data_IF_113123504162
#
_entry.id   IF_113123504162
#
_cell.length_a   1.000
_cell.length_b   1.000
_cell.length_c   1.000
_cell.angle_alpha   90.00
_cell.angle_beta   90.00
_cell.angle_gamma   90.00
#
_symmetry.space_group_name_H-M   'P 1'
#
loop_
_entity.id
_entity.type
_entity.pdbx_description
1 polymer ?
#
# COMPACT_ATOMS: atom_id res chain seq x y z
N UNK A 1 -9.11 56.97 -57.63
CA UNK A 1 -8.86 58.44 -58.49
C UNK A 1 -7.34 57.95 -57.27
N UNK A 2 -6.14 58.77 -58.24
CA UNK A 2 -4.62 59.07 -57.65
C UNK A 2 -3.65 58.19 -56.89
N UNK A 3 -3.25 57.37 -57.09
CA UNK A 3 -1.47 57.67 -57.86
C UNK A 3 -0.48 58.06 -56.54
N UNK A 4 0.05 56.92 -56.79
CA UNK A 4 1.91 56.90 -56.94
C UNK A 4 2.20 57.68 -56.13
N UNK A 5 3.80 57.44 -55.40
CA UNK A 5 5.00 57.17 -55.84
C UNK A 5 6.18 56.47 -55.15
N UNK A 6 6.49 55.94 -55.96
CA UNK A 6 8.22 54.67 -55.88
C UNK A 6 9.22 56.07 -55.57
N UNK A 7 9.91 56.34 -54.20
CA UNK A 7 11.48 56.35 -54.89
C UNK A 7 12.65 54.70 -53.90
N UNK A 8 13.44 54.58 -54.87
CA UNK A 8 14.84 54.01 -54.85
C UNK A 8 16.07 54.69 -54.83
N UNK A 9 16.52 54.22 -53.59
CA UNK A 9 18.01 54.63 -54.18
C UNK A 9 19.15 53.81 -53.38
N UNK A 10 20.07 53.16 -54.22
CA UNK A 10 21.22 52.40 -53.47
C UNK A 10 22.26 53.28 -53.10
N UNK A 11 23.00 52.48 -52.38
CA UNK A 11 24.65 52.89 -52.49
C UNK A 11 24.74 52.90 -50.77
N UNK A 12 26.31 51.95 -50.51
CA UNK A 12 27.18 51.20 -51.24
C UNK A 12 28.13 50.55 -49.74
N UNK A 13 28.74 49.77 -49.95
CA UNK A 13 29.92 49.06 -49.70
C UNK A 13 30.64 49.26 -48.53
N UNK A 14 30.81 49.18 -46.97
CA UNK A 14 32.39 48.98 -46.90
C UNK A 14 31.99 47.79 -45.77
N UNK A 15 33.41 46.60 -45.63
CA UNK A 15 33.26 46.00 -45.20
C UNK A 15 34.25 45.89 -43.66
N UNK A 16 33.79 45.48 -42.78
CA UNK A 16 35.01 45.36 -41.37
C UNK A 16 34.80 43.92 -40.92
N UNK A 17 35.91 43.26 -41.29
CA UNK A 17 35.78 42.14 -40.22
C UNK A 17 36.60 42.54 -39.13
N UNK A 18 35.58 41.78 -38.13
CA UNK A 18 36.27 41.43 -36.65
C UNK A 18 35.55 39.88 -36.15
N UNK A 19 36.89 39.80 -36.19
CA UNK A 19 36.94 37.98 -35.16
C UNK A 19 36.50 37.83 -34.12
N UNK A 20 35.18 37.46 -33.84
CA UNK A 20 34.84 37.72 -32.23
C UNK A 20 35.19 35.80 -32.09
N UNK A 21 35.91 36.04 -30.77
CA UNK A 21 36.20 34.31 -30.87
C UNK A 21 34.90 34.41 -29.34
N UNK A 22 33.96 33.33 -30.07
CA UNK A 22 32.92 32.64 -29.34
C UNK A 22 33.14 31.44 -28.97
N UNK A 23 33.15 32.22 -27.39
CA UNK A 23 33.16 31.33 -26.12
C UNK A 23 31.78 30.33 -26.18
N UNK A 24 31.61 28.79 -26.96
CA UNK A 24 30.27 28.51 -26.57
C UNK A 24 30.12 27.97 -25.39
N UNK A 25 29.36 28.79 -24.63
CA UNK A 25 28.11 28.05 -23.68
C UNK A 25 27.92 26.96 -24.01
N UNK A 26 27.89 25.80 -23.27
CA UNK A 26 27.48 24.78 -23.18
C UNK A 26 26.14 25.32 -22.68
N UNK A 27 24.66 25.09 -23.13
CA UNK A 27 23.67 25.07 -22.96
C UNK A 27 22.93 23.32 -22.19
N UNK A 28 23.56 23.60 -21.22
CA UNK A 28 23.28 22.18 -20.04
C UNK A 28 21.23 22.36 -20.18
N UNK A 29 21.04 22.00 -20.93
CA UNK A 29 19.01 21.64 -20.75
C UNK A 29 19.35 20.66 -19.32
N UNK A 30 18.78 21.63 -18.91
CA UNK A 30 18.11 20.88 -17.61
C UNK A 30 16.77 19.99 -18.27
N UNK A 31 17.39 18.67 -18.04
CA UNK A 31 16.18 18.08 -17.95
C UNK A 31 15.50 18.06 -17.50
N UNK A 32 13.82 18.25 -17.86
CA UNK A 32 12.70 18.72 -17.17
C UNK A 32 12.91 17.56 -16.17
N UNK A 33 12.61 17.31 -14.82
CA UNK A 33 12.29 16.20 -13.71
C UNK A 33 10.80 15.41 -14.20
N UNK A 34 10.42 14.74 -14.28
CA UNK A 34 8.92 14.01 -14.80
C UNK A 34 8.37 14.56 -13.03
N UNK A 35 7.40 15.49 -13.25
CA UNK A 35 6.83 14.91 -12.13
C UNK A 35 6.52 14.13 -11.15
N UNK A 36 6.14 13.11 -11.92
CA UNK A 36 6.47 11.79 -11.62
C UNK A 36 7.50 11.03 -11.33
N UNK A 37 8.65 11.59 -11.29
CA UNK A 37 9.81 10.57 -11.12
C UNK A 37 9.71 10.33 -9.54
N UNK A 38 9.28 10.65 -8.88
CA UNK A 38 9.61 10.14 -7.29
C UNK A 38 8.70 8.48 -7.34
N UNK A 39 7.53 8.23 -8.28
CA UNK A 39 6.86 7.36 -8.25
C UNK A 39 7.37 6.33 -8.40
N UNK A 40 6.89 5.10 -7.53
CA UNK A 40 7.40 3.66 -7.76
C UNK A 40 6.50 2.91 -8.54
N UNK A 41 6.97 3.04 -10.14
CA UNK A 41 6.40 2.69 -11.47
C UNK A 41 7.10 1.57 -12.49
N UNK A 42 6.32 1.26 -13.40
CA UNK A 42 7.20 -0.52 -14.14
C UNK A 42 6.33 -1.31 -13.63
N UNK A 43 5.45 -1.18 -12.68
CA UNK A 43 4.94 -2.57 -12.11
C UNK A 43 4.37 -3.55 -13.54
N UNK A 44 4.50 -4.63 -14.01
CA UNK A 44 4.81 -5.91 -14.89
C UNK A 44 4.01 -6.86 -14.28
N UNK A 45 2.35 -7.60 -14.58
CA UNK A 45 2.34 -8.62 -13.99
C UNK A 45 3.22 -9.79 -15.22
N UNK A 46 3.41 -10.75 -14.61
CA UNK A 46 4.65 -11.91 -14.86
C UNK A 46 3.37 -12.40 -15.43
N UNK A 47 3.76 -12.96 -16.67
CA UNK A 47 3.43 -13.63 -17.35
C UNK A 47 2.43 -15.35 -17.21
N UNK A 48 1.21 -15.44 -17.30
CA UNK A 48 1.05 -17.00 -17.17
C UNK A 48 1.25 -17.32 -15.68
N UNK A 49 1.53 -16.51 -14.86
CA UNK A 49 2.04 -16.47 -13.27
C UNK A 49 0.22 -16.60 -12.45
N UNK A 50 0.02 -15.17 -12.74
CA UNK A 50 -1.62 -14.57 -11.68
C UNK A 50 -2.30 -15.90 -11.57
N UNK A 51 -3.13 -15.75 -11.02
CA UNK A 51 -2.45 -15.13 -9.39
C UNK A 51 -2.44 -16.79 -8.98
N UNK A 52 -0.99 -16.16 -7.68
CA UNK A 52 0.05 -16.74 -7.62
C UNK A 52 -0.36 -17.89 -6.29
N UNK A 53 -1.77 -17.28 -5.49
CA UNK A 53 -1.82 -17.85 -4.21
C UNK A 53 -3.57 -17.67 -4.70
N UNK A 54 -4.28 -18.96 -4.75
CA UNK A 54 -5.32 -19.40 -4.69
C UNK A 54 -6.49 -20.13 -3.64
N UNK A 55 -7.45 -20.33 -3.07
CA UNK A 55 -8.48 -21.11 -2.27
C UNK A 55 -7.64 -22.44 -2.76
N UNK A 56 -7.85 -23.20 -1.70
CA UNK A 56 -7.48 -24.56 -1.66
C UNK A 56 -8.33 -25.80 -0.31
N UNK A 57 -8.81 -26.50 -0.12
CA UNK A 57 -9.47 -26.97 0.91
C UNK A 57 -8.57 -27.54 1.96
N UNK A 58 -7.60 -27.33 2.19
CA UNK A 58 -6.54 -27.43 3.30
C UNK A 58 -6.96 -27.10 4.98
N UNK A 59 -7.19 -28.28 5.39
CA UNK A 59 -7.54 -28.40 6.78
C UNK A 59 -6.83 -27.79 8.06
N UNK A 60 -7.38 -27.36 8.57
CA UNK A 60 -6.61 -27.47 10.58
C UNK A 60 -7.54 -27.62 11.33
N UNK A 61 -6.85 -28.16 12.20
CA UNK A 61 -8.13 -27.69 13.70
C UNK A 61 -7.63 -26.56 14.65
N UNK A 62 -8.99 -25.94 14.69
CA UNK A 62 -9.41 -24.25 15.11
C UNK A 62 -10.02 -24.34 16.60
N UNK A 63 -8.33 -24.07 17.17
CA UNK A 63 -8.83 -23.70 18.56
C UNK A 63 -10.19 -23.26 19.24
N UNK A 64 -11.05 -22.35 18.39
CA UNK A 64 -12.30 -21.64 18.65
C UNK A 64 -13.40 -22.21 18.77
N UNK A 65 -13.35 -23.18 17.30
CA UNK A 65 -14.50 -23.91 16.95
C UNK A 65 -14.34 -25.81 17.86
N UNK A 66 -13.06 -26.10 17.93
CA UNK A 66 -12.97 -27.33 18.50
C UNK A 66 -12.75 -28.27 17.53
N UNK A 67 -13.21 -27.91 16.30
CA UNK A 67 -13.21 -28.79 15.15
C UNK A 67 -12.03 -28.44 14.76
N UNK A 68 -12.06 -29.76 12.87
CA UNK A 68 -11.05 -29.28 12.06
C UNK A 68 -11.46 -28.85 10.47
N UNK A 69 -11.48 -27.00 10.76
CA UNK A 69 -11.61 -26.39 9.31
C UNK A 69 -11.12 -26.24 8.23
N UNK A 70 -11.73 -26.03 7.24
CA UNK A 70 -11.42 -25.75 5.49
C UNK A 70 -11.06 -25.18 5.68
N UNK A 71 -9.60 -24.00 6.61
CA UNK A 71 -9.58 -22.29 6.50
C UNK A 71 -9.62 -21.31 5.48
N UNK A 72 -8.71 -22.01 4.11
CA UNK A 72 -8.50 -21.10 3.23
C UNK A 72 -9.34 -21.72 1.88
N UNK A 73 -10.52 -22.43 2.01
CA UNK A 73 -11.41 -23.06 0.56
C UNK A 73 -11.88 -21.72 0.33
N UNK A 74 -12.32 -20.48 0.87
CA UNK A 74 -13.36 -19.95 0.10
C UNK A 74 -12.62 -19.25 -0.61
N UNK A 75 -12.17 -18.57 0.26
CA UNK A 75 -11.22 -16.94 -0.51
C UNK A 75 -9.42 -17.08 0.14
N UNK A 76 -8.83 -16.49 -1.03
CA UNK A 76 -7.41 -16.07 -0.14
C UNK A 76 -7.07 -14.53 -1.15
N UNK A 77 -6.70 -13.77 -0.23
CA UNK A 77 -6.59 -12.06 -0.82
C UNK A 77 -5.62 -11.67 0.22
N UNK A 78 -5.83 -10.10 -0.18
CA UNK A 78 -5.05 -9.10 0.63
C UNK A 78 -3.50 -9.43 1.55
N UNK A 79 -3.07 -9.31 0.56
CA UNK A 79 -1.12 -10.33 1.24
C UNK A 79 -0.55 -8.97 1.65
N UNK A 80 -0.08 -9.62 2.82
CA UNK A 80 1.39 -8.42 3.22
C UNK A 80 2.46 -9.61 3.02
N UNK A 81 3.76 -8.41 2.24
CA UNK A 81 4.77 -9.73 1.95
C UNK A 81 5.98 -8.86 2.99
N UNK A 82 7.28 -9.84 3.43
CA UNK A 82 8.32 -9.63 3.74
C UNK A 82 9.42 -10.76 3.43
N UNK A 83 10.98 -10.39 3.83
CA UNK A 83 11.91 -11.71 3.82
C UNK A 83 11.79 -12.04 5.60
N UNK A 84 12.54 -13.22 5.26
CA UNK A 84 12.53 -14.23 5.97
C UNK A 84 13.49 -15.23 5.42
N UNK A 85 14.78 -15.77 6.04
CA UNK A 85 15.84 -16.61 5.75
C UNK A 85 15.97 -16.74 4.54
N UNK A 86 16.22 -14.88 3.41
CA UNK A 86 16.62 -15.42 2.34
C UNK A 86 15.52 -15.43 1.20
N UNK A 87 13.98 -15.88 1.45
CA UNK A 87 12.70 -16.11 0.98
C UNK A 87 11.97 -14.44 1.18
N UNK A 88 11.30 -14.77 0.23
CA UNK A 88 10.25 -13.41 0.35
C UNK A 88 8.79 -14.60 0.86
N UNK A 89 8.41 -13.84 1.63
CA UNK A 89 7.24 -14.73 3.04
C UNK A 89 6.50 -13.70 2.78
N UNK A 90 4.83 -14.38 1.98
CA UNK A 90 3.37 -14.00 1.78
C UNK A 90 2.69 -14.26 3.15
N UNK A 91 2.38 -13.08 3.92
CA UNK A 91 1.16 -13.23 4.64
C UNK A 91 -0.09 -13.03 4.04
N UNK A 92 -1.42 -13.95 3.61
CA UNK A 92 -2.25 -13.85 2.97
C UNK A 92 -3.59 -13.82 3.89
N UNK A 93 -4.96 -12.99 3.97
CA UNK A 93 -5.66 -13.33 4.10
C UNK A 93 -6.41 -14.59 3.64
N UNK A 94 -7.52 -15.05 4.22
CA UNK A 94 -7.98 -16.91 4.05
C UNK A 94 -9.13 -16.67 4.74
N UNK A 95 -10.08 -17.35 4.08
CA UNK A 95 -11.73 -17.48 4.70
C UNK A 95 -11.93 -18.77 4.67
N UNK A 96 -12.53 -19.32 5.67
CA UNK A 96 -13.25 -20.68 5.56
C UNK A 96 -14.95 -20.13 5.05
N UNK A 97 -15.70 -21.27 4.63
CA UNK A 97 -17.04 -21.29 4.30
C UNK A 97 -18.11 -21.35 5.48
N UNK A 98 -17.95 -20.42 6.57
CA UNK A 98 -18.79 -20.51 7.92
C UNK A 98 -20.05 -19.29 7.75
N UNK A 99 -20.10 -18.85 6.54
CA UNK A 99 -20.87 -17.83 6.18
C UNK A 99 -21.12 -17.28 4.33
N UNK A 100 -21.37 -16.68 4.50
CA UNK A 100 -22.01 -16.00 2.93
C UNK A 100 -21.85 -14.56 3.20
N UNK A 101 -20.70 -14.28 2.08
CA UNK A 101 -21.16 -12.45 1.56
C UNK A 101 -19.46 -11.88 2.69
N UNK A 102 -18.93 -11.02 2.02
CA UNK A 102 -17.82 -10.37 2.41
C UNK A 102 -18.15 -9.88 3.99
N UNK A 103 -17.10 -10.14 4.43
CA UNK A 103 -16.74 -9.70 6.05
C UNK A 103 -17.96 -10.52 7.31
N UNK A 104 -18.58 -11.62 6.26
CA UNK A 104 -19.44 -12.64 7.26
C UNK A 104 -18.85 -13.63 7.66
N UNK A 105 -17.78 -14.17 7.07
CA UNK A 105 -16.84 -15.35 6.96
C UNK A 105 -15.65 -15.24 8.77
N UNK A 106 -14.76 -15.87 9.01
CA UNK A 106 -14.23 -15.80 9.93
C UNK A 106 -12.48 -16.24 9.12
N UNK A 107 -11.93 -14.62 8.73
CA UNK A 107 -10.76 -14.93 8.47
C UNK A 107 -9.38 -15.14 9.32
N UNK A 108 -8.23 -15.92 8.54
CA UNK A 108 -7.06 -16.21 9.20
C UNK A 108 -5.82 -16.00 8.35
N UNK A 109 -4.77 -15.70 8.90
CA UNK A 109 -3.20 -15.60 8.35
C UNK A 109 -2.90 -16.61 7.84
N UNK A 110 -2.59 -16.89 6.33
CA UNK A 110 -2.00 -17.62 5.98
C UNK A 110 -0.45 -17.57 5.71
N UNK A 111 0.65 -18.50 5.42
CA UNK A 111 1.84 -18.65 5.42
C UNK A 111 2.49 -18.70 3.76
N UNK A 112 3.19 -18.28 3.09
CA UNK A 112 3.33 -18.87 2.44
C UNK A 112 5.00 -18.35 2.12
N UNK A 113 5.88 -19.22 1.74
CA UNK A 113 7.08 -19.04 0.95
C UNK A 113 7.38 -18.80 -0.75
N UNK A 114 8.70 -18.17 -0.78
CA UNK A 114 8.94 -18.37 -2.22
C UNK A 114 10.68 -17.77 -2.42
N UNK A 115 11.28 -18.19 -3.28
CA UNK A 115 12.23 -18.44 -3.15
C UNK A 115 12.86 -17.22 -4.83
N UNK A 116 11.71 -17.10 -5.90
CA UNK A 116 11.70 -16.32 -6.91
C UNK A 116 10.32 -15.42 -6.72
N UNK A 117 9.92 -15.30 -5.98
CA UNK A 117 8.73 -14.18 -5.95
C UNK A 117 7.01 -14.42 -6.80
N UNK A 118 7.58 -15.93 -7.38
CA UNK A 118 6.35 -16.48 -7.60
C UNK A 118 5.74 -17.72 -7.71
N UNK A 119 6.19 -18.64 -7.24
CA UNK A 119 5.94 -19.81 -7.00
C UNK A 119 6.02 -19.89 -5.52
N UNK A 120 4.75 -20.21 -5.14
CA UNK A 120 5.03 -20.56 -3.21
C UNK A 120 4.55 -21.90 -2.76
N UNK A 121 5.39 -22.06 -1.92
CA UNK A 121 5.15 -23.31 -0.88
C UNK A 121 4.23 -22.55 0.19
N UNK A 122 3.24 -23.43 0.12
CA UNK A 122 2.45 -23.10 1.38
C UNK A 122 2.11 -23.86 2.60
N UNK A 123 2.09 -22.87 4.00
CA UNK A 123 1.71 -23.82 4.99
C UNK A 123 0.43 -24.50 5.33
N UNK A 124 0.18 -25.74 5.90
CA UNK A 124 -1.20 -26.16 6.33
C UNK A 124 -2.10 -25.88 6.93
N UNK A 125 -1.34 -24.79 7.47
CA UNK A 125 -1.81 -24.47 9.09
C UNK A 125 -1.77 -23.00 8.84
N UNK A 126 -2.95 -22.24 8.99
CA UNK A 126 -2.73 -20.83 9.21
C UNK A 126 -1.58 -19.88 10.26
N UNK A 127 -0.62 -18.88 10.06
CA UNK A 127 0.28 -18.78 10.83
C UNK A 127 -0.10 -17.69 11.57
N UNK A 128 -1.43 -16.98 11.67
CA UNK A 128 -1.70 -15.59 12.64
C UNK A 128 -3.85 -16.44 12.39
N UNK A 129 -3.91 -16.19 13.96
CA UNK A 129 -5.70 -17.01 13.97
C UNK A 129 -6.25 -16.33 15.07
N UNK A 130 -7.43 -16.18 15.03
CA UNK A 130 -8.03 -15.85 16.63
C UNK A 130 -7.84 -17.19 17.11
N UNK A 131 -7.58 -16.77 18.64
CA UNK A 131 -6.69 -17.65 19.58
C UNK A 131 -7.66 -17.56 21.10
N UNK A 132 -7.85 -18.62 21.91
CA UNK A 132 -8.30 -18.46 23.06
C UNK A 132 -7.54 -17.24 24.27
N UNK A 133 -7.27 -16.34 23.27
CA UNK A 133 -6.02 -15.31 24.02
C UNK A 133 -6.91 -14.14 24.81
N UNK A 134 -6.39 -13.35 24.97
CA UNK A 134 -6.81 -11.64 25.84
C UNK A 134 -7.26 -10.61 24.34
N UNK A 135 -7.30 -11.05 23.31
CA UNK A 135 -8.18 -10.46 22.15
C UNK A 135 -9.03 -11.07 21.47
N UNK A 136 -9.50 -12.44 22.21
CA UNK A 136 -10.26 -12.87 21.37
C UNK A 136 -11.50 -12.13 21.11
N UNK A 137 -12.35 -11.50 22.08
CA UNK A 137 -13.32 -10.42 21.75
C UNK A 137 -13.68 -9.52 20.84
N UNK A 138 -12.22 -8.89 20.64
CA UNK A 138 -12.12 -8.03 19.16
C UNK A 138 -11.90 -9.10 17.97
N UNK A 139 -11.15 -9.92 18.06
CA UNK A 139 -11.03 -11.11 17.15
C UNK A 139 -12.56 -11.76 16.09
N UNK A 140 -13.11 -12.12 17.62
CA UNK A 140 -14.23 -13.64 17.08
C UNK A 140 -15.81 -12.73 16.65
N UNK A 141 -16.49 -13.23 15.86
CA UNK A 141 -16.33 -13.91 15.14
C UNK A 141 -15.76 -14.39 13.31
N UNK A 142 -15.38 -12.89 13.83
CA UNK A 142 -14.95 -12.70 12.05
C UNK A 142 -13.40 -12.73 11.82
N UNK A 143 -12.51 -12.41 12.45
CA UNK A 143 -11.17 -13.34 12.83
C UNK A 143 -10.25 -11.92 12.21
N UNK A 144 -8.92 -12.51 11.61
CA UNK A 144 -7.98 -11.55 11.63
C UNK A 144 -7.77 -11.49 10.51
N UNK A 145 -7.41 -9.69 9.99
CA UNK A 145 -7.98 -9.40 8.53
C UNK A 145 -6.80 -8.38 8.09
N UNK A 146 -6.64 -8.62 6.36
CA UNK A 146 -6.02 -7.62 5.70
C UNK A 146 -4.36 -6.92 6.83
N UNK A 147 -3.29 -8.04 6.62
CA UNK A 147 -2.16 -7.49 7.04
C UNK A 147 -0.95 -6.92 6.79
N UNK A 148 -0.55 -5.84 7.00
CA UNK A 148 0.49 -5.37 6.87
C UNK A 148 2.08 -5.57 7.75
N UNK A 149 3.24 -6.13 6.84
CA UNK A 149 4.04 -6.17 7.62
C UNK A 149 5.48 -5.71 7.17
N UNK A 150 6.20 -4.87 8.14
CA UNK A 150 7.66 -4.21 8.13
C UNK A 150 8.57 -5.09 9.61
N UNK A 151 10.30 -4.65 9.13
CA UNK A 151 10.96 -5.27 9.96
C UNK A 151 11.61 -4.33 10.88
N UNK A 152 11.66 -4.49 11.60
CA UNK A 152 12.75 -3.62 12.26
C UNK A 152 14.42 -3.99 11.91
N UNK A 153 15.40 -3.30 12.69
CA UNK A 153 16.61 -3.46 12.04
C UNK A 153 17.51 -4.43 12.52
N UNK A 154 16.87 -4.73 14.42
CA UNK A 154 17.04 -5.82 14.90
C UNK A 154 16.51 -7.14 14.80
N UNK A 155 15.30 -7.18 13.20
CA UNK A 155 15.34 -8.28 13.14
C UNK A 155 13.50 -8.58 13.56
N UNK A 156 13.29 -8.03 14.34
CA UNK A 156 11.64 -8.28 14.94
C UNK A 156 10.60 -7.73 13.81
N UNK A 157 9.52 -8.50 13.51
CA UNK A 157 8.76 -8.15 12.26
C UNK A 157 7.05 -7.87 13.14
N UNK A 158 6.56 -6.70 12.61
CA UNK A 158 5.60 -5.89 12.93
C UNK A 158 4.49 -6.20 11.89
N UNK A 159 3.57 -6.82 12.88
CA UNK A 159 2.56 -6.94 12.10
C UNK A 159 1.02 -5.78 12.45
N UNK A 160 0.65 -5.03 11.18
CA UNK A 160 -0.49 -4.36 11.17
C UNK A 160 -1.10 -5.13 10.80
N UNK A 161 -2.82 -5.20 11.53
CA UNK A 161 -3.96 -6.62 11.07
C UNK A 161 -5.19 -5.69 11.52
N UNK A 162 -6.29 -5.75 11.21
CA UNK A 162 -7.64 -5.75 11.37
C UNK A 162 -7.98 -6.88 11.87
N UNK A 163 -8.40 -6.32 13.80
CA UNK A 163 -9.45 -7.03 14.45
C UNK A 163 -10.56 -6.81 14.15
N UNK A 164 -11.38 -8.09 13.67
CA UNK A 164 -12.73 -7.94 13.58
C UNK A 164 -13.77 -9.17 14.27
N UNK A 165 -14.35 -8.28 14.72
CA UNK A 165 -15.63 -9.39 15.54
C UNK A 165 -16.77 -9.18 15.08
N UNK A 166 -17.17 -8.86 13.87
CA UNK A 166 -18.33 -8.37 13.00
C UNK A 166 -19.53 -6.89 13.75
N UNK A 167 -18.29 -6.29 14.60
CA UNK A 167 -19.39 -4.95 14.91
C UNK A 167 -17.86 -3.93 14.88
N UNK A 168 -17.09 -3.88 14.92
CA UNK A 168 -15.95 -2.87 14.96
C UNK A 168 -14.77 -3.32 14.32
N UNK A 169 -13.89 -3.01 13.49
CA UNK A 169 -13.03 -3.64 13.09
C UNK A 169 -12.00 -2.15 13.64
N UNK A 170 -10.77 -2.95 14.48
CA UNK A 170 -10.02 -2.58 14.85
C UNK A 170 -8.31 -2.57 14.20
N UNK A 171 -7.23 -1.81 14.09
CA UNK A 171 -5.97 -1.57 13.64
C UNK A 171 -5.47 -2.12 14.96
N UNK A 172 -4.93 -3.25 14.66
CA UNK A 172 -4.27 -3.81 15.53
C UNK A 172 -2.71 -4.41 15.49
N UNK A 173 -1.69 -4.59 16.68
CA UNK A 173 -0.54 -4.73 16.71
C UNK A 173 -0.32 -5.94 16.97
N UNK A 174 0.85 -6.72 16.60
CA UNK A 174 1.38 -7.32 16.91
C UNK A 174 3.05 -7.74 16.33
N UNK A 175 4.00 -8.48 17.64
CA UNK A 175 4.87 -8.71 16.16
C UNK A 175 5.32 -10.34 16.68
N UNK A 176 6.49 -10.74 15.86
CA UNK A 176 7.39 -11.84 15.67
C UNK A 176 8.67 -11.73 15.41
N UNK A 177 9.48 -13.04 15.47
CA UNK A 177 10.89 -12.93 15.21
C UNK A 177 11.06 -14.13 14.34
N UNK A 178 10.15 -14.88 13.81
CA UNK A 178 9.83 -15.95 13.26
C UNK A 178 9.10 -15.57 11.85
N UNK A 179 8.41 -14.65 12.31
CA UNK A 179 6.57 -14.95 11.14
C UNK A 179 5.47 -15.91 11.50
N UNK A 180 6.05 -16.92 12.80
CA UNK A 180 4.82 -18.25 12.80
C UNK A 180 4.37 -17.99 14.36
N UNK A 181 5.35 -17.29 15.45
CA UNK A 181 4.85 -16.89 16.99
C UNK A 181 4.91 -15.76 17.23
N UNK A 182 3.25 -15.23 17.90
CA UNK A 182 3.34 -13.84 17.48
C UNK A 182 2.96 -13.24 19.08
N UNK A 183 3.39 -12.40 19.27
CA UNK A 183 2.64 -11.48 20.54
C UNK A 183 1.87 -10.95 20.04
N UNK A 184 0.79 -10.75 20.56
CA UNK A 184 -0.91 -10.34 20.55
C UNK A 184 -0.72 -8.78 21.32
N UNK A 185 -0.61 -7.45 20.71
CA UNK A 185 -0.65 -6.20 21.39
C UNK A 185 -2.01 -5.49 22.02
N UNK A 186 -3.07 -6.16 20.94
CA UNK A 186 -4.20 -5.65 20.52
C UNK A 186 -4.47 -3.98 20.02
N UNK A 187 -5.67 -3.72 19.82
CA UNK A 187 -5.56 -2.29 19.29
C UNK A 187 -4.57 -1.43 19.79
N UNK A 188 -3.78 -0.91 18.16
CA UNK A 188 -3.60 0.40 18.23
C UNK A 188 -3.07 1.57 18.70
N UNK A 189 -4.33 1.89 19.33
CA UNK A 189 -5.05 3.64 19.64
C UNK A 189 -5.72 3.08 20.97
N UNK A 190 -5.67 1.78 21.57
CA UNK A 190 -6.25 1.71 22.66
C UNK A 190 -6.05 2.77 24.00
N UNK A 191 -4.23 2.82 23.96
CA UNK A 191 -4.35 3.77 25.16
C UNK A 191 -4.05 5.50 24.60
N UNK A 192 -4.06 5.43 23.49
CA UNK A 192 -3.81 6.67 23.06
C UNK A 192 -4.80 7.91 23.78
N UNK A 193 -4.46 8.64 24.41
CA UNK A 193 -4.82 10.01 24.68
C UNK A 193 -6.08 9.69 26.01
N UNK A 194 -5.69 8.74 26.98
CA UNK A 194 -6.81 8.21 28.42
C UNK A 194 -7.54 7.27 27.56
N UNK A 195 -7.15 6.74 26.72
CA UNK A 195 -8.92 5.80 25.53
C UNK A 195 -9.42 6.29 24.55
N UNK A 196 -9.50 7.23 24.66
CA UNK A 196 -10.26 8.88 23.56
C UNK A 196 -10.88 7.64 22.13
N UNK A 197 -9.92 6.54 21.94
CA UNK A 197 -10.00 6.20 20.29
C UNK A 197 -10.07 4.72 20.07
N UNK A 198 -10.01 3.94 21.87
CA UNK A 198 -10.03 2.24 21.83
C UNK A 198 -11.82 1.98 21.08
N UNK A 199 -12.71 2.72 20.95
CA UNK A 199 -14.19 2.21 20.78
C UNK A 199 -14.07 2.21 18.72
N UNK A 200 -13.08 3.23 18.46
CA UNK A 200 -13.45 3.86 16.80
C UNK A 200 -12.72 2.83 16.14
N UNK A 201 -13.83 2.63 14.85
CA UNK A 201 -13.71 2.08 13.57
C UNK A 201 -12.33 2.32 13.01
N UNK A 202 -11.27 1.19 13.11
CA UNK A 202 -9.59 1.52 12.33
C UNK A 202 -8.98 0.42 11.65
N UNK A 203 -8.71 0.71 10.41
CA UNK A 203 -7.84 -0.18 9.89
C UNK A 203 -7.08 0.33 8.95
N UNK A 204 -6.04 -0.62 8.33
CA UNK A 204 -5.07 -0.29 7.26
C UNK A 204 -4.17 1.05 7.76
N UNK A 205 -2.99 0.04 7.78
CA UNK A 205 -1.94 1.14 8.14
C UNK A 205 -0.37 0.85 7.45
N UNK A 206 0.16 1.78 7.09
CA UNK A 206 1.31 1.82 5.98
C UNK A 206 2.58 1.98 7.42
N UNK A 207 3.15 1.75 7.85
CA UNK A 207 4.65 1.57 8.50
C UNK A 207 5.84 2.72 7.38
N UNK A 208 6.41 3.32 8.19
CA UNK A 208 7.40 4.53 7.58
C UNK A 208 8.49 2.86 7.19
N UNK A 209 8.55 2.71 6.20
CA UNK A 209 10.46 2.01 5.72
C UNK A 209 11.24 2.61 5.06
N UNK A 210 12.35 2.24 5.11
CA UNK A 210 13.37 2.56 3.78
C UNK A 210 14.10 1.23 3.60
N UNK A 211 15.25 1.24 2.57
CA UNK A 211 16.36 0.37 2.22
C UNK A 211 17.36 0.44 2.95
N UNK A 212 17.87 -0.37 3.64
CA UNK A 212 19.38 -0.41 4.26
C UNK A 212 20.14 -1.15 3.36
N UNK A 213 20.81 -1.48 2.35
CA UNK A 213 21.42 -2.29 1.33
C UNK A 213 19.93 -2.82 0.96
N UNK A 214 20.09 -4.04 0.91
CA UNK A 214 18.68 -4.51 0.61
C UNK A 214 18.02 -5.20 1.14
N UNK A 215 17.80 -4.95 2.54
CA UNK A 215 17.11 -4.43 3.78
C UNK A 215 16.11 -3.71 4.15
N UNK A 216 14.65 -4.12 3.63
CA UNK A 216 13.49 -3.13 4.11
C UNK A 216 13.35 -2.92 5.23
N UNK A 217 13.55 -1.96 5.77
CA UNK A 217 13.47 -1.96 7.52
C UNK A 217 12.79 -0.59 8.14
N UNK A 218 12.02 -0.83 9.05
CA UNK A 218 11.41 0.36 9.67
C UNK A 218 12.29 1.38 9.79
N UNK A 219 12.11 2.85 9.51
CA UNK A 219 12.63 4.04 9.66
C UNK A 219 11.91 4.72 10.72
N UNK A 220 12.41 5.70 11.80
CA UNK A 220 11.87 6.98 12.61
C UNK A 220 12.30 8.22 11.61
N UNK A 221 11.07 8.89 11.92
CA UNK A 221 10.90 10.06 11.52
C UNK A 221 10.76 10.85 12.75
N UNK A 222 12.28 11.93 12.66
CA UNK A 222 12.58 13.08 14.24
C UNK A 222 12.43 12.35 15.34
N UNK A 223 13.07 10.80 15.32
CA UNK A 223 13.61 10.14 16.61
C UNK A 223 11.97 9.09 16.98
N UNK A 224 10.98 9.37 16.46
CA UNK A 224 9.88 8.41 16.59
C UNK A 224 9.50 7.62 15.10
N UNK A 225 8.90 6.12 15.89
CA UNK A 225 8.20 5.57 14.10
C UNK A 225 6.47 6.62 14.17
N UNK A 226 6.22 6.03 12.66
CA UNK A 226 5.34 6.69 11.91
C UNK A 226 4.87 5.79 10.77
N UNK A 227 3.40 5.83 10.91
CA UNK A 227 2.74 5.29 9.97
C UNK A 227 1.34 6.19 9.19
N UNK A 228 1.50 5.89 8.37
CA UNK A 228 0.04 6.41 7.71
C UNK A 228 -1.26 5.29 8.03
N UNK A 229 -2.23 5.98 8.33
CA UNK A 229 -3.49 4.70 8.37
C UNK A 229 -4.92 5.49 7.72
N UNK A 230 -5.84 4.33 7.85
CA UNK A 230 -7.01 4.67 7.84
C UNK A 230 -7.37 4.38 6.53
N UNK A 231 -9.33 4.11 6.07
CA UNK A 231 -9.62 3.83 5.09
C UNK A 231 -10.72 5.01 3.97
N UNK A 232 -10.95 5.46 4.20
CA UNK A 232 -11.69 6.25 3.82
C UNK A 232 -10.85 7.83 3.59
N UNK A 233 -10.32 8.11 4.77
CA UNK A 233 -9.41 9.15 4.66
C UNK A 233 -7.89 8.58 4.86
N UNK A 234 -6.86 9.26 4.58
CA UNK A 234 -5.21 8.96 5.71
C UNK A 234 -5.63 9.60 6.56
N UNK A 235 -4.68 9.47 7.33
CA UNK A 235 -4.44 10.35 8.97
C UNK A 235 -3.28 9.66 9.15
N UNK A 236 -2.43 10.09 10.32
CA UNK A 236 -1.05 9.58 10.93
C UNK A 236 -0.96 9.28 12.20
N UNK A 237 0.27 8.25 12.43
CA UNK A 237 0.38 8.36 14.51
C UNK A 237 1.67 8.22 14.27
N UNK A 238 2.22 8.57 15.60
CA UNK A 238 3.37 8.28 15.90
C UNK A 238 3.59 7.20 16.69
N UNK A 239 4.72 6.32 17.25
CA UNK A 239 4.58 5.06 18.35
C UNK A 239 6.54 5.71 18.76
N UNK A 240 6.72 5.68 20.24
CA UNK A 240 8.21 5.28 20.68
C UNK A 240 8.57 3.64 20.60
N UNK A 241 7.54 2.60 20.50
CA UNK A 241 7.73 0.90 21.04
C UNK A 241 7.47 0.58 19.76
N UNK A 242 6.64 0.58 18.77
CA UNK A 242 5.88 -0.01 17.69
C UNK A 242 4.40 -0.58 17.61
N UNK A 243 3.88 -0.34 19.44
CA UNK A 243 3.08 -1.29 19.47
C UNK A 243 1.85 -0.18 20.29
N UNK A 244 1.95 0.96 20.99
CA UNK A 244 1.59 1.91 21.40
C UNK A 244 1.46 2.94 20.72
N UNK A 245 0.44 3.26 19.80
CA UNK A 245 0.66 4.61 18.63
C UNK A 245 -0.30 5.39 19.58
N UNK A 246 -0.27 6.90 19.25
CA UNK A 246 -0.84 7.91 18.85
C UNK A 246 -1.31 8.77 17.61
N UNK A 247 -2.60 8.88 17.29
CA UNK A 247 -2.68 9.37 16.26
C UNK A 247 -2.83 10.80 16.10
N UNK A 248 -1.94 11.45 15.38
CA UNK A 248 -1.70 13.03 15.38
C UNK A 248 -3.72 13.73 15.27
N UNK A 249 -3.11 14.56 15.79
CA UNK A 249 -4.65 15.10 16.28
C UNK A 249 -4.67 16.75 15.19
N UNK A 250 -5.74 17.54 14.71
CA UNK A 250 -5.92 18.82 14.69
C UNK A 250 -5.95 19.59 16.03
N UNK A 251 -5.79 21.09 15.46
CA UNK A 251 -6.18 22.18 16.71
C UNK A 251 -7.49 21.73 17.17
N UNK A 252 -8.22 21.42 17.01
CA UNK A 252 -9.78 20.86 17.47
C UNK A 252 -9.84 19.71 18.40
N UNK A 253 -8.64 18.71 18.46
CA UNK A 253 -8.31 17.20 18.82
C UNK A 253 -9.09 16.20 18.13
N UNK A 254 -9.25 16.59 16.88
CA UNK A 254 -9.92 15.75 16.03
C UNK A 254 -8.64 14.99 15.21
N UNK A 255 -9.40 13.88 14.93
CA UNK A 255 -7.91 13.31 13.32
C UNK A 255 -7.95 14.04 12.53
N UNK A 256 -6.44 14.11 12.56
CA UNK A 256 -6.12 15.08 11.52
C UNK A 256 -5.76 14.43 10.10
N UNK A 257 -6.85 14.45 9.32
CA UNK A 257 -6.77 14.37 7.93
C UNK A 257 -5.57 14.99 6.45
N UNK A 258 -4.81 13.93 6.47
CA UNK A 258 -3.92 13.88 5.55
C UNK A 258 -4.40 14.43 4.30
N UNK A 259 -5.22 13.39 3.73
CA UNK A 259 -5.94 13.45 2.81
C UNK A 259 -7.09 12.62 2.41
N UNK A 260 -7.97 12.93 1.28
CA UNK A 260 -9.10 12.27 1.43
C UNK A 260 -10.30 11.69 -0.30
N UNK A 261 -10.89 11.21 -0.26
CA UNK A 261 -11.32 10.62 -1.81
C UNK A 261 -11.48 12.62 -2.23
N UNK A 262 -10.81 12.22 -4.02
CA UNK A 262 -11.16 13.49 -4.98
C UNK A 262 -11.94 13.31 -6.16
N UNK A 263 -13.67 14.03 -6.24
CA UNK A 263 -14.42 13.54 -6.67
C UNK A 263 -13.94 14.06 -8.29
N UNK A 264 -14.22 12.85 -9.16
CA UNK A 264 -13.82 12.90 -10.45
C UNK A 264 -12.58 12.19 -10.81
N UNK A 265 -12.00 11.48 -9.95
CA UNK A 265 -10.47 10.60 -10.20
C UNK A 265 -11.18 9.16 -9.53
N UNK A 266 -9.92 8.15 -9.97
CA UNK A 266 -10.03 6.63 -9.70
C UNK A 266 -10.70 6.59 -8.04
N UNK A 267 -10.24 7.69 -7.12
CA UNK A 267 -10.05 7.48 -5.88
C UNK A 267 -11.14 8.61 -5.14
N UNK A 268 -12.27 8.22 -5.81
CA UNK A 268 -13.35 9.19 -5.79
C UNK A 268 -14.30 8.99 -4.40
N UNK A 269 -14.49 7.43 -4.13
CA UNK A 269 -15.27 7.21 -3.03
C UNK A 269 -14.56 6.70 -1.52
N UNK A 270 -13.15 6.20 -1.60
CA UNK A 270 -12.52 5.71 -0.86
C UNK A 270 -10.77 6.00 -1.03
N UNK A 271 -9.60 5.86 -0.13
CA UNK A 271 -8.73 6.30 0.08
C UNK A 271 -8.02 5.70 1.27
N UNK A 272 -7.50 4.18 0.81
CA UNK A 272 -7.05 3.20 2.29
C UNK A 272 -5.71 2.67 2.07
N UNK A 273 -4.74 2.78 3.14
CA UNK A 273 -3.53 3.05 3.51
C UNK A 273 -3.24 1.07 2.75
N UNK A 274 -2.19 1.23 1.94
CA UNK A 274 -1.77 -0.10 1.18
C UNK A 274 -0.62 -0.97 2.30
N UNK A 275 0.31 -1.14 1.66
CA UNK A 275 1.79 -1.31 2.05
C UNK A 275 2.42 -0.65 2.93
N UNK A 276 3.24 -1.10 3.57
CA UNK A 276 4.72 -0.11 3.91
C UNK A 276 5.00 1.14 3.21
N UNK A 277 4.66 2.30 3.56
CA UNK A 277 5.63 3.51 2.63
C UNK A 277 7.02 3.40 3.18
N UNK A 278 7.79 4.16 1.59
CA UNK A 278 8.58 3.77 2.03
C UNK A 278 9.49 5.50 1.70
N UNK A 279 10.55 5.65 2.68
CA UNK A 279 11.33 6.75 2.88
C UNK A 279 12.27 6.75 1.98
N UNK A 280 12.26 7.88 0.74
CA UNK A 280 13.28 8.12 -0.08
C UNK A 280 13.90 9.78 -0.02
N UNK A 281 15.06 10.01 -0.97
CA UNK A 281 15.18 11.47 -0.72
C UNK A 281 14.83 12.31 -0.88
N UNK A 282 13.59 11.78 -1.91
CA UNK A 282 12.63 12.49 -2.90
C UNK A 282 11.35 12.88 -1.79
N UNK A 283 11.04 11.92 -0.93
CA UNK A 283 9.90 11.98 -0.26
C UNK A 283 9.12 10.89 0.60
N UNK A 284 8.40 10.50 1.26
CA UNK A 284 7.57 9.73 1.64
C UNK A 284 6.99 8.91 0.71
N UNK A 285 6.96 7.91 0.07
CA UNK A 285 5.60 7.31 -0.55
C UNK A 285 5.23 6.13 -0.23
N UNK A 286 4.24 6.83 -0.03
CA UNK A 286 2.67 6.04 0.31
C UNK A 286 2.09 5.57 -1.09
N UNK A 287 1.75 4.37 -1.11
CA UNK A 287 0.97 3.40 -2.06
C UNK A 287 -0.41 2.92 -1.17
N UNK A 288 -1.75 3.38 -2.24
CA UNK A 288 -2.88 3.26 -1.51
C UNK A 288 -3.87 2.96 -2.74
N UNK A 289 -4.90 2.37 -1.58
CA UNK A 289 -6.28 2.25 -2.23
C UNK A 289 -6.79 3.03 -2.49
N UNK A 290 -7.59 3.30 -4.11
CA UNK A 290 -8.76 4.11 -4.52
C UNK A 290 -9.33 3.30 -4.60
N UNK A 291 -10.42 3.45 -4.43
CA UNK A 291 -11.98 3.34 -5.08
C UNK A 291 -12.57 4.12 -6.13
N UNK A 292 -13.33 3.99 -6.64
CA UNK A 292 -14.33 4.91 -8.24
C UNK A 292 -15.73 4.85 -7.42
N UNK A 293 -16.38 6.04 -6.76
CA UNK A 293 -17.51 6.02 -6.87
C UNK A 293 -18.41 5.98 -8.16
N UNK A 294 -19.59 5.29 -8.06
CA UNK A 294 -20.57 5.48 -9.16
C UNK A 294 -21.28 6.66 -9.46
N UNK A 295 -21.28 6.91 -10.77
CA UNK A 295 -22.19 8.15 -11.54
C UNK A 295 -21.28 9.65 -11.20
N UNK A 296 -21.29 10.80 -11.20
CA UNK A 296 -20.82 11.76 -11.75
C UNK A 296 -19.57 12.65 -10.81
N UNK A 297 -19.57 11.88 -9.97
CA UNK A 297 -18.65 11.57 -8.65
C UNK A 297 -17.68 10.72 -8.93
N UNK A 298 -17.76 10.17 -9.77
CA UNK A 298 -16.63 9.29 -10.20
C UNK A 298 -15.91 9.71 -11.54
N UNK A 299 -14.83 8.44 -11.41
CA UNK A 299 -13.99 8.82 -12.51
C UNK A 299 -14.04 8.38 -14.11
N UNK A 300 -15.09 8.48 -14.72
CA UNK A 300 -15.29 7.89 -16.20
C UNK A 300 -14.52 6.58 -17.02
N UNK A 301 -13.69 6.61 -16.76
CA UNK A 301 -12.89 6.26 -17.34
C UNK A 301 -12.32 4.72 -16.69
N UNK A 302 -13.07 4.03 -15.32
CA UNK A 302 -12.77 3.05 -14.72
C UNK A 302 -14.61 3.00 -14.14
N UNK A 303 -14.54 1.29 -14.12
CA UNK A 303 -15.48 0.74 -13.63
C UNK A 303 -16.08 1.72 -12.30
N UNK A 304 -17.35 1.91 -11.84
CA UNK A 304 -17.71 2.20 -10.97
C UNK A 304 -17.67 0.87 -9.64
N UNK A 305 -16.90 1.46 -8.61
CA UNK A 305 -16.85 0.80 -7.26
C UNK A 305 -15.42 -0.61 -8.04
N UNK A 306 -14.57 0.07 -8.62
CA UNK A 306 -13.46 -0.68 -8.83
C UNK A 306 -12.39 -0.23 -7.95
N UNK A 307 -11.48 -1.48 -7.14
CA UNK A 307 -10.55 -0.32 -6.36
C UNK A 307 -9.30 -0.51 -7.55
N UNK A 308 -8.47 0.25 -7.73
CA UNK A 308 -7.36 0.73 -8.09
C UNK A 308 -6.15 1.34 -7.15
N UNK A 309 -4.73 1.53 -7.94
CA UNK A 309 -3.90 1.47 -6.59
C UNK A 309 -3.27 2.91 -7.20
N UNK A 310 -3.34 3.85 -6.30
CA UNK A 310 -2.27 5.20 -6.80
C UNK A 310 -1.21 5.67 -5.73
N UNK A 311 -1.17 6.29 -6.00
CA UNK A 311 0.74 6.75 -4.82
C UNK A 311 0.34 8.41 -4.63
N UNK A 312 0.98 8.42 -2.98
CA UNK A 312 1.35 10.10 -2.72
C UNK A 312 2.52 10.08 -2.28
N UNK A 313 2.94 11.54 -2.28
CA UNK A 313 4.46 11.78 -1.86
C UNK A 313 4.47 12.75 -0.61
N UNK A 314 5.02 12.72 0.57
CA UNK A 314 4.72 13.38 1.41
C UNK A 314 6.10 13.99 1.74
N UNK A 315 6.18 15.59 2.26
CA UNK A 315 7.18 15.90 2.79
C UNK A 315 8.54 15.32 3.52
N UNK A 316 9.69 15.19 3.26
CA UNK A 316 10.73 14.20 4.93
C UNK A 316 10.69 15.23 5.82
N UNK A 317 10.45 16.49 5.69
CA UNK A 317 10.72 16.98 6.90
C UNK A 317 9.58 17.45 7.65
N UNK A 318 8.54 17.15 6.93
CA UNK A 318 6.92 17.24 7.89
C UNK A 318 6.44 16.42 6.80
N UNK A 319 6.09 14.83 7.48
CA UNK A 319 5.58 13.75 7.07
C UNK A 319 3.88 14.02 6.68
N UNK A 320 2.98 15.04 7.45
CA UNK A 320 1.83 15.43 7.04
C UNK A 320 1.42 16.13 6.25
N UNK A 321 2.69 16.60 5.65
CA UNK A 321 2.67 17.79 4.37
C UNK A 321 2.58 16.74 3.46
N UNK A 322 1.62 16.56 2.59
CA UNK A 322 1.14 16.03 0.97
C UNK A 322 1.90 16.78 -0.04
N UNK A 323 2.88 16.56 -0.67
CA UNK A 323 3.04 17.24 -1.85
C UNK A 323 3.48 16.66 -3.44
N UNK A 324 3.05 15.67 -3.57
CA UNK A 324 2.24 14.98 -4.68
C UNK A 324 1.39 14.11 -4.18
N UNK A 325 0.38 13.52 -5.55
CA UNK A 325 -0.64 12.49 -5.61
C UNK A 325 -0.72 11.91 -7.17
N UNK A 326 -0.91 11.03 -7.31
CA UNK A 326 -0.79 10.47 -8.96
C UNK A 326 -2.41 11.08 -9.20
N UNK A 327 -2.89 11.16 -10.30
CA UNK A 327 -4.17 12.17 -10.88
C UNK A 327 -4.75 10.48 -11.53
N UNK A 328 -3.86 9.55 -11.75
CA UNK A 328 -4.11 8.43 -12.78
C UNK A 328 -3.68 7.14 -11.75
N UNK A 329 -4.27 5.74 -11.37
CA UNK A 329 -3.48 4.57 -10.59
C UNK A 329 -2.90 4.36 -11.47
N UNK A 330 -1.48 3.76 -11.15
CA UNK A 330 -0.15 3.28 -11.32
C UNK A 330 -0.47 1.98 -11.60
N UNK A 331 -1.61 1.04 -11.28
CA UNK A 331 -2.14 -0.48 -11.54
C UNK A 331 -3.77 -0.20 -11.23
N UNK A 332 -4.14 -1.02 -12.14
CA UNK A 332 -5.91 -1.38 -11.71
C UNK A 332 -5.98 -2.78 -12.26
N UNK A 333 -7.42 -3.07 -12.18
CA UNK A 333 -7.85 -4.24 -12.47
C UNK A 333 -7.46 -4.42 -14.42
N UNK A 334 -7.25 -4.98 -14.98
CA UNK A 334 -7.16 -5.60 -16.14
C UNK A 334 -7.57 -7.25 -16.51
N UNK A 335 -6.81 -8.49 -15.59
CA UNK A 335 -7.13 -9.46 -16.23
C UNK A 335 -8.38 -9.86 -15.42
N UNK A 336 -8.42 -11.12 -15.74
CA UNK A 336 -10.20 -11.61 -15.61
C UNK A 336 -10.15 -12.20 -14.13
N UNK A 337 -9.05 -12.61 -13.54
CA UNK A 337 -9.19 -13.02 -12.30
C UNK A 337 -9.24 -11.75 -11.64
N UNK A 338 -8.77 -10.80 -11.46
CA UNK A 338 -8.64 -9.45 -10.86
C UNK A 338 -10.39 -8.75 -10.65
N UNK A 339 -11.24 -9.37 -11.69
CA UNK A 339 -12.65 -9.47 -11.75
C UNK A 339 -13.83 -10.28 -11.69
N UNK A 340 -13.23 -11.61 -11.06
CA UNK A 340 -14.25 -12.78 -10.76
C UNK A 340 -13.74 -13.20 -9.31
N UNK A 341 -14.86 -13.11 -8.50
CA UNK A 341 -14.93 -13.52 -7.32
C UNK A 341 -15.60 -12.93 -6.54
N UNK A 342 -15.68 -12.60 -4.87
CA UNK A 342 -16.21 -11.94 -3.82
C UNK A 342 -16.56 -10.51 -4.51
N UNK A 343 -15.57 -9.74 -4.75
CA UNK A 343 -15.79 -8.55 -5.27
C UNK A 343 -15.71 -8.52 -7.31
N UNK A 344 -16.97 -8.61 -7.94
CA UNK A 344 -16.61 -8.12 -9.59
C UNK A 344 -16.24 -6.97 -9.93
N UNK A 345 -16.55 -5.95 -9.33
CA UNK A 345 -16.34 -4.34 -9.46
C UNK A 345 -15.09 -4.55 -9.88
N UNK A 346 -14.15 -4.94 -9.78
CA UNK A 346 -12.92 -5.24 -9.90
C UNK A 346 -11.83 -4.56 -8.81
N UNK A 347 -10.60 -5.65 -8.35
CA UNK A 347 -10.03 -5.02 -7.79
C UNK A 347 -8.70 -5.42 -7.83
N UNK A 348 -7.68 -4.73 -7.60
CA UNK A 348 -6.29 -4.40 -7.17
C UNK A 348 -6.23 -4.08 -6.45
N UNK A 349 -6.02 -4.37 -5.08
CA UNK A 349 -5.84 -3.89 -2.81
C UNK A 349 -4.69 -4.20 -2.51
N UNK A 350 -3.41 -3.16 -3.19
CA UNK A 350 -2.75 -3.26 -2.61
C UNK A 350 -1.99 -3.51 -1.25
N UNK A 351 -1.01 -4.51 -0.55
CA UNK A 351 -1.13 -4.69 0.15
C UNK A 351 0.34 -5.12 0.96
N UNK A 352 0.70 -5.89 0.12
CA UNK A 352 2.39 -6.31 -0.21
C UNK A 352 3.32 -5.76 -0.82
N UNK A 353 4.27 -5.12 -0.19
CA UNK A 353 5.61 -4.72 -1.23
C UNK A 353 6.51 -4.80 -0.49
N UNK A 354 7.74 -5.49 -1.13
CA UNK A 354 9.39 -6.11 -0.63
C UNK A 354 9.68 -6.01 -1.91
N UNK A 355 11.30 -5.51 -1.51
CA UNK A 355 11.82 -5.33 -2.23
C UNK A 355 13.34 -6.74 -2.22
N UNK A 356 13.64 -7.10 -3.76
CA UNK A 356 14.28 -8.54 -3.66
C UNK A 356 14.88 -8.76 -4.05
N UNK A 357 16.03 -8.71 -4.75
CA UNK A 357 17.23 -9.35 -5.54
C UNK A 357 17.33 -8.12 -6.91
N UNK A 358 17.40 -7.08 -6.43
CA UNK A 358 17.23 -5.44 -6.93
C UNK A 358 15.67 -5.48 -7.52
N UNK A 359 14.51 -5.93 -7.38
CA UNK A 359 13.48 -5.43 -7.52
C UNK A 359 12.14 -5.61 -7.21
N UNK A 360 11.23 -4.84 -7.08
CA UNK A 360 10.11 -4.31 -5.89
C UNK A 360 9.03 -5.53 -6.70
N UNK A 361 8.62 -6.33 -5.68
CA UNK A 361 7.35 -6.91 -5.93
C UNK A 361 6.26 -6.50 -5.19
N UNK A 362 5.34 -6.54 -5.28
CA UNK A 362 3.61 -5.58 -5.17
C UNK A 362 2.84 -6.47 -5.18
N UNK A 363 2.34 -7.67 -3.97
CA UNK A 363 1.68 -8.12 -3.75
C UNK A 363 0.14 -7.48 -3.50
N UNK A 364 -0.99 -8.53 -4.27
CA UNK A 364 -2.48 -7.51 -3.60
C UNK A 364 -3.50 -8.78 -4.22
N UNK A 365 -4.45 -7.98 -3.52
CA UNK A 365 -5.85 -8.75 -3.91
C UNK A 365 -6.51 -8.73 -4.53
N UNK A 366 -6.80 -9.86 -5.15
CA UNK A 366 -7.89 -9.66 -6.59
C UNK A 366 -8.97 -10.29 -6.18
N UNK A 367 -10.17 -9.12 -6.52
CA UNK A 367 -11.75 -9.60 -6.31
C UNK A 367 -12.21 -10.03 -5.05
N UNK A 368 -11.17 -9.93 -3.98
CA UNK A 368 -11.38 -10.30 -2.74
C UNK A 368 -11.45 -12.18 -3.05
N UNK A 369 -10.48 -12.69 -3.72
CA UNK A 369 -10.48 -14.14 -3.64
C UNK A 369 -9.32 -14.71 -4.14
N UNK A 370 -8.80 -13.70 -4.82
CA UNK A 370 -6.99 -14.37 -4.96
C UNK A 370 -5.73 -13.51 -4.47
N UNK A 371 -4.68 -13.62 -4.51
CA UNK A 371 -3.48 -13.46 -4.98
C UNK A 371 -2.72 -13.60 -5.41
N UNK A 372 -2.47 -11.79 -6.00
CA UNK A 372 -1.66 -11.82 -7.47
C UNK A 372 -0.45 -10.76 -7.32
N UNK A 373 0.97 -11.06 -8.19
CA UNK A 373 2.22 -10.14 -8.06
C UNK A 373 1.94 -9.15 -9.34
N UNK A 374 2.58 -8.12 -8.88
CA UNK A 374 3.09 -7.11 -10.32
C UNK A 374 4.94 -6.93 -9.53
N UNK A 375 5.72 -7.07 -10.35
CA UNK A 375 6.89 -6.70 -10.36
C UNK A 375 7.56 -5.72 -11.37
N UNK A 376 8.54 -4.80 -10.42
CA UNK A 376 9.00 -3.52 -10.88
C UNK A 376 10.85 -4.08 -10.65
N UNK A 377 11.81 -2.85 -11.61
CA UNK A 377 13.05 -2.73 -11.55
C UNK A 377 13.42 -1.37 -11.17
N UNK A 378 12.59 -0.78 -10.81
CA UNK A 378 12.77 0.56 -10.77
C UNK A 378 13.34 1.27 -9.33
N UNK A 379 14.68 2.03 -9.73
CA UNK A 379 15.40 2.21 -8.49
C UNK A 379 14.19 3.43 -7.81
N UNK A 380 14.42 3.71 -7.21
CA UNK A 380 13.85 4.83 -6.02
C UNK A 380 15.34 5.07 -5.53
N UNK A 381 15.48 6.40 -4.86
CA UNK A 381 16.29 7.44 -4.57
C UNK A 381 16.63 7.51 -3.02
N UNK A 382 17.26 6.30 -2.05
CA UNK A 382 17.82 5.85 -1.06
C UNK A 382 18.86 6.90 -0.62
#
# INVERSE_FOLDING_TARGET
MIKETLLVSTFGLLGLVTVACGSQKKDQTAEAVSETAWCLDGFERPTGVNPVIKPLPTKFYCPMREDSVAWEESDTFNPAATIYDGKIVVMYRAEDNSAQGIGSRTSRLGYATSTDGIHFERDTKPAFYPAKDNQVENECPGGTEDPRIAMTEDGTYVLLYTQWNRKVPRLAVATSKDLKHWTKFGPAFEKAYNGKFKDEATKSASLVTTLKGDKQVIAKLNGKYFMYWGEKNVYAATSDNLTDWDPLLDENGELLKLFSPRSGYFDSQLTECGPPAILTKDGIVLLYNGKNEPGEKGDTAYPANSYCAGQALFDVNNPTKLIGRLDKPFLQPTDDFEKSGQYPAGTVFVEGLVYYRNKWYLYYGCADSFVAVAVSDKQLNF
#
